data_IF_345102435954
#
_entry.id   IF_345102435954
#
_cell.length_a   1.000
_cell.length_b   1.000
_cell.length_c   1.000
_cell.angle_alpha   90.00
_cell.angle_beta   90.00
_cell.angle_gamma   90.00
#
_symmetry.space_group_name_H-M   'P 1'
#
loop_
_entity.id
_entity.type
_entity.pdbx_description
1 polymer ?
#
# COMPACT_ATOMS: atom_id res chain seq x y z
N UNK A 1 21.16 2.72 -7.08
CA UNK A 1 20.84 2.71 -8.17
C UNK A 1 18.95 2.61 -7.05
N UNK A 2 18.34 3.80 -7.81
CA UNK A 2 16.94 3.65 -6.95
C UNK A 2 15.69 2.48 -7.69
N UNK A 3 14.95 2.03 -7.44
CA UNK A 3 13.99 1.55 -8.25
C UNK A 3 12.50 1.90 -8.10
N UNK A 4 11.96 2.18 -9.32
CA UNK A 4 10.54 2.64 -8.58
C UNK A 4 9.34 1.81 -8.00
N UNK A 5 8.90 1.60 -7.35
CA UNK A 5 8.13 0.77 -6.86
C UNK A 5 6.26 1.72 -6.95
N UNK A 6 5.65 0.98 -7.28
CA UNK A 6 3.95 1.29 -7.40
C UNK A 6 3.27 0.89 -6.03
N UNK A 7 1.93 1.57 -5.52
CA UNK A 7 1.67 1.01 -4.67
C UNK A 7 0.09 0.85 -5.05
N UNK A 8 -0.37 0.07 -5.84
CA UNK A 8 -1.54 -0.42 -6.31
C UNK A 8 -2.64 -0.98 -4.92
N UNK A 9 -3.79 0.30 -5.04
CA UNK A 9 -4.52 -0.34 -4.12
C UNK A 9 -5.71 -1.11 -4.55
N UNK A 10 -6.13 -2.28 -3.67
CA UNK A 10 -7.35 -2.60 -4.28
C UNK A 10 -7.93 -3.33 -3.38
N UNK A 11 -9.20 -4.24 -3.56
CA UNK A 11 -10.15 -5.00 -2.70
C UNK A 11 -10.30 -6.31 -2.90
N UNK A 12 -9.74 -6.11 -4.40
CA UNK A 12 -10.49 -7.46 -4.77
C UNK A 12 -11.94 -7.28 -6.19
N UNK A 13 -12.75 -6.13 -5.70
CA UNK A 13 -13.46 -5.82 -5.87
C UNK A 13 -13.02 -4.46 -6.95
N UNK A 14 -12.58 -3.62 -6.44
CA UNK A 14 -12.19 -1.77 -6.71
C UNK A 14 -10.42 -2.70 -7.20
N UNK A 15 -9.76 -1.68 -8.40
CA UNK A 15 -8.52 -1.62 -8.12
C UNK A 15 -7.92 -0.25 -8.95
N UNK A 16 -7.19 0.38 -8.26
CA UNK A 16 -6.89 1.22 -8.04
C UNK A 16 -5.49 1.54 -8.23
N UNK A 17 -4.83 1.42 -9.69
CA UNK A 17 -3.39 1.88 -10.09
C UNK A 17 -3.12 3.33 -9.42
N UNK A 18 -1.62 3.11 -9.17
CA UNK A 18 -0.74 4.21 -8.86
C UNK A 18 0.24 4.35 -9.64
N UNK A 19 -0.27 5.53 -10.39
CA UNK A 19 0.51 6.10 -11.28
C UNK A 19 2.02 6.66 -11.55
N UNK A 20 2.41 6.98 -9.64
CA UNK A 20 2.78 7.71 -8.88
C UNK A 20 4.04 7.00 -9.23
N UNK A 21 3.80 6.06 -7.93
CA UNK A 21 4.70 5.24 -6.83
C UNK A 21 5.85 6.17 -6.90
N UNK A 22 6.98 5.09 -6.23
CA UNK A 22 7.96 6.26 -5.12
C UNK A 22 9.34 5.63 -5.72
N UNK A 23 10.24 6.12 -6.08
CA UNK A 23 11.93 5.57 -6.45
C UNK A 23 12.41 5.07 -4.60
N UNK A 24 12.43 4.26 -4.64
CA UNK A 24 13.20 3.51 -3.56
C UNK A 24 14.54 3.03 -3.72
N UNK A 25 15.46 2.78 -2.70
CA UNK A 25 16.96 2.17 -2.98
C UNK A 25 16.78 0.64 -2.76
N UNK A 26 15.40 -0.13 -1.94
CA UNK A 26 14.89 -1.31 -1.59
C UNK A 26 13.43 -1.61 -1.55
N UNK A 27 13.16 -2.74 -1.78
CA UNK A 27 11.29 -3.39 -1.33
C UNK A 27 11.71 -2.46 -0.40
N UNK A 28 12.33 -2.84 0.84
CA UNK A 28 11.88 -2.16 2.46
C UNK A 28 12.18 -0.94 2.79
N UNK A 29 12.56 0.26 1.93
CA UNK A 29 12.43 1.62 1.53
C UNK A 29 10.97 2.04 1.39
N UNK A 30 10.68 0.83 0.57
CA UNK A 30 9.56 1.22 -0.43
C UNK A 30 8.39 0.71 0.84
N UNK A 31 8.53 -0.49 1.42
CA UNK A 31 7.25 -0.81 2.56
C UNK A 31 7.36 0.29 3.81
N UNK A 32 8.29 0.53 3.84
CA UNK A 32 8.50 1.82 4.90
C UNK A 32 7.39 3.17 4.48
N UNK A 33 7.68 3.65 3.26
CA UNK A 33 6.68 4.72 3.28
C UNK A 33 5.69 4.39 2.47
N UNK A 34 5.24 3.14 2.17
CA UNK A 34 3.58 2.58 2.58
C UNK A 34 3.32 2.59 3.21
N UNK A 35 4.12 2.18 4.51
CA UNK A 35 3.22 1.58 5.83
C UNK A 35 2.67 3.14 6.45
N UNK A 36 3.70 3.96 6.52
CA UNK A 36 3.79 5.34 6.78
C UNK A 36 2.43 6.44 5.72
N UNK A 37 2.29 6.44 4.69
CA UNK A 37 1.11 6.90 3.95
C UNK A 37 -0.24 5.94 3.88
N UNK A 38 0.04 4.23 4.89
CA UNK A 38 -1.21 3.63 5.14
C UNK A 38 -1.45 4.30 6.52
N UNK A 39 -0.47 4.69 7.65
CA UNK A 39 -0.30 5.28 8.84
C UNK A 39 -1.28 6.74 8.68
N UNK A 40 -1.04 7.46 7.65
CA UNK A 40 -1.55 9.08 7.58
C UNK A 40 -2.86 9.05 6.73
N UNK A 41 -3.36 7.84 6.26
CA UNK A 41 -4.16 7.71 5.55
C UNK A 41 -5.63 7.11 6.30
N UNK A 42 -5.22 6.11 7.79
CA UNK A 42 -5.86 5.98 9.29
C UNK A 42 -6.22 7.00 9.83
N UNK A 43 -5.20 8.36 10.03
CA UNK A 43 -4.98 9.15 11.08
C UNK A 43 -5.74 10.01 10.56
N UNK A 44 -6.12 10.24 9.06
CA UNK A 44 -6.97 11.51 8.71
C UNK A 44 -8.24 10.79 8.07
N UNK A 45 -8.56 9.50 8.08
CA UNK A 45 -10.06 9.26 7.91
C UNK A 45 -10.27 8.53 9.52
N UNK A 46 -11.34 9.25 9.96
CA UNK A 46 -12.40 8.65 11.15
C UNK A 46 -12.30 7.22 11.25
N UNK A 47 -12.41 6.69 12.04
CA UNK A 47 -12.02 4.92 12.08
C UNK A 47 -13.42 4.42 11.61
N UNK A 48 -14.04 4.44 10.86
CA UNK A 48 -14.80 3.36 9.73
C UNK A 48 -14.20 2.10 9.41
N UNK A 49 -14.24 1.46 10.21
CA UNK A 49 -13.17 0.27 10.12
C UNK A 49 -13.61 -0.62 8.84
N UNK A 50 -15.24 -0.16 8.61
CA UNK A 50 -15.86 -0.98 7.05
C UNK A 50 -15.09 0.27 6.61
N UNK A 51 -14.83 1.45 5.77
CA UNK A 51 -14.13 1.74 5.07
C UNK A 51 -12.99 0.97 4.60
N UNK A 52 -12.00 0.52 4.80
CA UNK A 52 -10.75 -0.31 4.71
C UNK A 52 -10.74 -1.60 4.96
N UNK A 53 -12.25 -2.05 5.08
CA UNK A 53 -12.07 -3.66 4.90
C UNK A 53 -12.18 -4.43 3.37
N UNK A 54 -11.25 -5.32 3.58
CA UNK A 54 -11.25 -5.85 2.39
C UNK A 54 -10.12 -5.28 1.94
N UNK A 55 -9.36 -4.13 1.65
CA UNK A 55 -8.70 -3.47 0.77
C UNK A 55 -7.34 -3.19 1.36
N UNK A 56 -5.85 -3.73 0.10
CA UNK A 56 -4.72 -3.98 0.36
C UNK A 56 -3.67 -2.85 -0.76
N UNK A 57 -2.40 -2.68 -0.33
CA UNK A 57 -1.55 -1.96 -0.86
C UNK A 57 -0.64 -2.94 -1.66
N UNK A 58 -1.01 -3.07 -2.66
CA UNK A 58 0.08 -4.15 -3.66
C UNK A 58 1.33 -3.21 -3.74
N UNK A 59 2.37 -3.75 -3.38
CA UNK A 59 3.47 -3.33 -3.81
C UNK A 59 4.38 -4.02 -4.96
N UNK A 60 4.33 -3.24 -6.34
CA UNK A 60 4.54 -3.69 -7.73
C UNK A 60 6.33 -2.87 -7.67
N UNK A 61 6.88 -3.90 -8.61
CA UNK A 61 8.09 -3.18 -8.92
C UNK A 61 8.21 -2.87 -9.92
N UNK A 62 8.81 -2.35 -10.90
CA UNK A 62 9.04 -1.22 -12.72
C UNK A 62 8.89 -2.28 -13.95
N UNK A 63 9.01 -3.84 -13.21
CA UNK A 63 8.50 -4.99 -13.84
C UNK A 63 7.33 -5.51 -13.94
N UNK A 64 6.10 -4.93 -13.00
CA UNK A 64 4.86 -5.18 -12.92
C UNK A 64 4.44 -6.64 -11.71
N UNK A 65 5.66 -6.78 -10.85
CA UNK A 65 5.27 -8.22 -10.63
C UNK A 65 5.39 -7.45 -8.56
N UNK A 66 4.36 -7.67 -8.70
CA UNK A 66 3.49 -7.35 -6.90
C UNK A 66 4.96 -8.41 -5.89
N UNK A 67 5.40 -7.53 -5.28
CA UNK A 67 6.89 -8.08 -4.47
C UNK A 67 6.63 -7.49 -3.04
N UNK A 68 5.37 -7.22 -3.03
CA UNK A 68 5.02 -7.09 -1.39
C UNK A 68 3.48 -7.07 -0.92
N UNK A 69 2.84 -7.15 -0.30
CA UNK A 69 1.26 -6.68 0.16
C UNK A 69 1.29 -5.98 1.30
N UNK A 70 0.36 -5.47 1.47
CA UNK A 70 -0.10 -4.36 2.86
C UNK A 70 -1.24 -4.62 3.20
N UNK A 71 -2.02 -5.59 4.20
CA UNK A 71 -3.41 -5.42 3.76
C UNK A 71 -4.18 -4.08 4.78
N UNK A 72 -4.77 -3.04 4.29
CA UNK A 72 -5.28 -1.80 5.25
C UNK A 72 -6.09 -2.39 6.10
N UNK A 73 -6.94 -3.48 6.40
CA UNK A 73 -7.81 -4.32 6.99
C UNK A 73 -7.28 -4.93 8.47
N UNK A 74 -5.97 -4.95 8.01
CA UNK A 74 -4.89 -5.64 9.16
C UNK A 74 -5.33 -4.85 10.82
N UNK A 75 -6.75 -4.72 11.20
CA UNK A 75 -6.72 -4.92 12.64
C UNK A 75 -5.79 -5.43 13.41
N UNK A 76 -5.38 -4.94 13.69
CA UNK A 76 -3.96 -5.39 14.87
C UNK A 76 -5.46 -6.11 16.21
N UNK A 77 -5.17 -7.08 16.27
CA UNK A 77 -6.13 -7.53 17.20
C UNK A 77 -5.07 -7.51 18.44
N UNK A 78 -6.08 -6.55 19.52
CA UNK A 78 -5.78 -6.25 20.86
C UNK A 78 -4.55 -6.08 21.45
#
# INVERSE_FOLDING_TARGET
>A
MTTRYYFNLTNGDAFIQDENGIEASSIRAAVVSAMEAVEELRAQSPPNLGQWLGWRVEIVDALGQTVHIIPLDALSPH
#
